data_IF_093720581412
#
_entry.id   IF_093720581412
#
_cell.length_a   1.000
_cell.length_b   1.000
_cell.length_c   1.000
_cell.angle_alpha   90.00
_cell.angle_beta   90.00
_cell.angle_gamma   90.00
#
_symmetry.space_group_name_H-M   'P 1'
#
loop_
_entity.id
_entity.type
_entity.pdbx_description
1 polymer ?
#
# COMPACT_ATOMS: atom_id res chain seq x y z
N UNK A 1 25.53 -5.39 -14.08
CA UNK A 1 24.93 -4.28 -14.51
C UNK A 1 23.47 -4.48 -14.77
N UNK A 2 22.68 -5.76 -14.38
CA UNK A 2 20.96 -5.72 -14.97
C UNK A 2 19.64 -5.96 -14.42
N UNK A 3 20.10 -5.28 -12.92
CA UNK A 3 18.78 -5.65 -11.86
C UNK A 3 17.52 -4.30 -11.96
N UNK A 4 18.20 -3.28 -12.52
CA UNK A 4 16.75 -2.43 -12.64
C UNK A 4 15.65 -2.65 -13.19
N UNK A 5 15.37 -3.32 -13.94
CA UNK A 5 14.00 -3.53 -14.56
C UNK A 5 13.19 -4.27 -13.92
N UNK A 6 13.24 -5.89 -12.94
CA UNK A 6 12.64 -6.26 -12.07
C UNK A 6 11.65 -5.49 -11.16
N UNK A 7 12.36 -4.55 -10.68
CA UNK A 7 11.76 -3.85 -9.06
C UNK A 7 10.95 -3.01 -9.53
N UNK A 8 10.20 -2.62 -10.93
CA UNK A 8 9.29 -1.53 -11.48
C UNK A 8 8.33 -2.48 -11.76
N UNK A 9 8.16 -3.62 -12.13
CA UNK A 9 7.61 -4.35 -12.23
C UNK A 9 6.64 -5.24 -10.73
N UNK A 10 7.40 -5.43 -9.87
CA UNK A 10 6.68 -6.02 -8.69
C UNK A 10 6.15 -4.26 -8.09
N UNK A 11 6.58 -3.17 -8.27
CA UNK A 11 6.58 -2.12 -7.50
C UNK A 11 5.12 -2.22 -7.95
N UNK A 12 4.51 -1.83 -10.06
CA UNK A 12 3.01 -1.43 -10.07
C UNK A 12 2.06 -2.84 -9.78
N UNK A 13 2.60 -4.07 -9.45
CA UNK A 13 1.75 -5.25 -9.15
C UNK A 13 0.98 -5.08 -8.06
N UNK A 14 2.23 -4.18 -6.69
CA UNK A 14 1.81 -4.09 -5.45
C UNK A 14 0.56 -3.35 -5.32
N UNK A 15 0.77 -1.91 -6.16
CA UNK A 15 0.48 -0.35 -5.90
C UNK A 15 0.03 0.28 -7.64
N UNK A 16 -1.42 -0.16 -7.49
CA UNK A 16 -1.52 0.10 -9.22
C UNK A 16 -1.96 1.41 -8.98
N UNK A 17 -2.50 2.11 -8.24
CA UNK A 17 -2.53 3.42 -7.73
C UNK A 17 -1.33 4.24 -8.03
N UNK A 18 -0.03 3.98 -8.10
CA UNK A 18 0.80 4.39 -8.26
C UNK A 18 1.49 5.24 -9.46
N UNK A 19 0.67 4.37 -10.66
CA UNK A 19 0.37 4.99 -12.00
C UNK A 19 -0.17 6.12 -12.37
N UNK A 20 -1.00 6.68 -11.59
CA UNK A 20 -2.02 7.69 -11.49
C UNK A 20 -1.08 8.89 -11.05
N UNK A 21 0.35 8.97 -10.55
CA UNK A 21 1.27 9.86 -10.29
C UNK A 21 2.38 10.21 -11.65
N UNK A 22 2.83 11.32 -11.27
CA UNK A 22 3.42 11.41 -12.49
C UNK A 22 5.19 10.82 -11.88
N UNK A 23 5.81 10.57 -13.15
CA UNK A 23 7.08 9.66 -13.06
C UNK A 23 8.13 10.45 -12.42
N UNK A 24 8.23 11.78 -12.18
CA UNK A 24 9.25 12.38 -10.81
C UNK A 24 8.83 12.41 -9.89
N UNK A 25 7.29 12.20 -9.65
CA UNK A 25 7.05 12.60 -8.10
C UNK A 25 6.57 11.03 -7.82
N UNK A 26 6.34 10.24 -8.24
CA UNK A 26 6.49 8.55 -7.83
C UNK A 26 7.71 8.50 -6.96
N UNK A 27 8.89 8.73 -7.64
CA UNK A 27 10.04 8.26 -6.76
C UNK A 27 9.92 8.76 -5.13
N UNK A 28 9.70 10.55 -5.35
CA UNK A 28 9.92 11.11 -4.19
C UNK A 28 8.87 10.49 -2.46
N UNK A 29 7.81 10.20 -3.16
CA UNK A 29 5.92 10.30 -2.69
C UNK A 29 6.30 8.89 -1.69
N UNK A 30 6.86 7.55 -3.02
CA UNK A 30 7.23 6.22 -2.45
C UNK A 30 8.45 6.39 -1.38
N UNK A 31 9.46 6.75 -1.39
CA UNK A 31 10.15 7.49 -0.68
C UNK A 31 9.87 7.98 0.83
N UNK A 32 9.08 8.65 0.92
CA UNK A 32 8.58 9.47 2.09
C UNK A 32 7.48 7.85 3.34
N UNK A 33 6.30 8.14 1.90
CA UNK A 33 5.80 6.47 2.92
C UNK A 33 6.55 5.44 3.22
N UNK A 34 7.76 5.18 2.65
CA UNK A 34 8.36 3.73 2.69
C UNK A 34 9.16 4.32 4.18
N UNK A 35 9.80 4.91 4.63
CA UNK A 35 10.65 5.41 5.55
C UNK A 35 9.77 5.20 6.71
N UNK A 36 8.22 5.52 6.41
CA UNK A 36 7.40 6.07 7.29
C UNK A 36 6.70 4.15 8.29
N UNK A 37 6.97 3.66 7.49
CA UNK A 37 6.55 2.28 7.13
C UNK A 37 7.80 0.88 7.92
N UNK A 38 9.18 1.84 7.65
CA UNK A 38 10.47 0.87 8.28
C UNK A 38 10.55 1.92 9.30
N UNK A 39 9.27 2.17 10.23
CA UNK A 39 9.52 1.97 12.21
C UNK A 39 9.60 0.63 12.42
N UNK A 40 10.78 -0.61 12.11
CA UNK A 40 11.25 -1.48 12.12
C UNK A 40 10.72 -1.84 13.67
N UNK A 41 11.09 -1.27 14.49
CA UNK A 41 10.38 -2.15 15.55
C UNK A 41 9.64 -2.62 16.11
N UNK A 42 8.63 -2.26 14.81
CA UNK A 42 7.04 -3.34 14.90
C UNK A 42 7.21 -4.57 14.35
N UNK A 43 7.57 -4.55 13.32
CA UNK A 43 8.15 -5.67 12.47
C UNK A 43 8.97 -6.61 13.52
N UNK A 44 9.69 -5.86 14.27
CA UNK A 44 10.63 -6.51 14.92
C UNK A 44 9.97 -7.19 16.27
N UNK A 45 8.98 -6.90 16.68
CA UNK A 45 8.25 -7.02 18.08
C UNK A 45 7.54 -7.82 17.90
N UNK A 46 6.73 -7.72 16.57
CA UNK A 46 5.55 -9.05 15.96
C UNK A 46 7.11 -10.35 16.12
N UNK A 47 8.39 -10.42 14.93
CA UNK A 47 8.92 -11.32 15.36
C UNK A 47 9.20 -11.97 16.14
N UNK A 48 9.15 -11.09 17.00
CA UNK A 48 10.24 -11.75 18.98
C UNK A 48 8.90 -12.03 19.48
N UNK A 49 6.87 -11.74 19.65
CA UNK A 49 6.39 -12.38 20.03
C UNK A 49 6.05 -13.79 18.95
N UNK A 50 5.93 -14.03 17.72
CA UNK A 50 6.21 -14.96 16.91
C UNK A 50 6.81 -16.06 17.74
N UNK A 51 8.10 -15.70 17.20
CA UNK A 51 9.27 -16.26 18.01
C UNK A 51 9.57 -17.08 19.37
N UNK A 52 8.92 -15.87 20.29
CA UNK A 52 8.35 -16.44 21.68
C UNK A 52 7.11 -17.75 21.76
N UNK A 53 6.16 -17.86 21.06
CA UNK A 53 5.17 -18.25 20.94
C UNK A 53 5.61 -19.42 20.37
N UNK A 54 6.15 -19.74 19.55
CA UNK A 54 7.09 -21.15 19.00
C UNK A 54 7.76 -21.52 20.08
N UNK A 55 8.97 -21.05 20.66
CA UNK A 55 9.73 -21.46 21.78
C UNK A 55 8.78 -22.11 22.60
N UNK A 56 7.37 -21.51 23.45
CA UNK A 56 6.97 -21.51 24.01
C UNK A 56 6.13 -23.30 23.91
N UNK A 57 5.39 -23.21 22.50
CA UNK A 57 5.09 -24.28 22.10
C UNK A 57 5.80 -25.50 21.62
N UNK A 58 7.17 -25.26 21.46
CA UNK A 58 7.90 -26.60 21.38
C UNK A 58 8.23 -27.10 22.65
N UNK A 59 8.06 -26.14 23.80
CA UNK A 59 8.64 -26.44 25.03
C UNK A 59 7.33 -27.52 25.68
N UNK A 60 6.17 -27.27 25.50
CA UNK A 60 4.76 -27.78 25.80
C UNK A 60 4.96 -29.50 25.01
N UNK A 61 5.39 -29.44 23.87
CA UNK A 61 4.93 -30.42 23.30
C UNK A 61 6.01 -31.47 23.44
N UNK A 62 6.94 -30.62 23.45
CA UNK A 62 8.32 -31.90 24.61
C UNK A 62 7.93 -32.15 25.69
N UNK A 63 6.91 -31.84 26.21
CA UNK A 63 6.95 -31.91 28.05
C UNK A 63 5.61 -33.30 27.82
N UNK A 64 4.89 -33.26 26.52
CA UNK A 64 4.11 -34.12 26.75
C UNK A 64 4.10 -35.21 26.05
N UNK A 65 5.40 -35.07 25.15
CA UNK A 65 6.08 -36.21 24.39
C UNK A 65 5.54 -36.45 23.13
N UNK A 66 4.77 -35.82 22.62
CA UNK A 66 4.05 -35.22 21.63
C UNK A 66 4.37 -35.45 20.14
N UNK A 67 6.29 -35.40 19.96
CA UNK A 67 7.15 -34.79 19.20
C UNK A 67 7.46 -36.17 18.26
N UNK A 68 7.17 -35.73 16.77
CA UNK A 68 7.57 -36.67 15.76
C UNK A 68 8.85 -35.59 15.50
N UNK A 69 9.98 -36.24 14.64
CA UNK A 69 11.41 -35.61 14.22
C UNK A 69 10.95 -34.23 13.20
N UNK A 70 10.10 -34.34 12.38
CA UNK A 70 9.74 -33.04 11.50
C UNK A 70 8.94 -31.90 12.22
N UNK A 71 8.09 -32.05 13.09
CA UNK A 71 7.54 -30.84 13.53
C UNK A 71 8.28 -29.35 13.55
N UNK A 72 9.40 -29.47 13.81
CA UNK A 72 10.26 -27.54 14.04
C UNK A 72 10.04 -27.16 12.56
N UNK A 73 10.37 -28.48 11.68
CA UNK A 73 10.00 -27.53 10.00
C UNK A 73 8.87 -27.11 9.55
N UNK A 74 7.84 -27.97 10.06
CA UNK A 74 6.56 -27.66 9.60
C UNK A 74 6.36 -26.50 10.55
N UNK A 75 6.32 -26.52 11.34
CA UNK A 75 5.97 -25.53 12.43
C UNK A 75 6.87 -23.96 12.05
N UNK A 76 7.81 -23.91 11.48
CA UNK A 76 8.74 -22.75 11.32
C UNK A 76 8.42 -22.39 9.16
N UNK A 77 7.46 -23.29 8.83
CA UNK A 77 6.96 -22.93 7.61
C UNK A 77 5.66 -22.35 7.77
N UNK A 78 4.77 -23.01 8.42
CA UNK A 78 3.86 -22.39 9.05
C UNK A 78 3.63 -21.00 9.21
N UNK A 79 4.51 -20.71 10.31
CA UNK A 79 4.63 -19.50 10.92
C UNK A 79 5.28 -18.36 10.56
N UNK A 80 6.68 -18.88 9.70
CA UNK A 80 6.83 -17.70 8.38
C UNK A 80 5.70 -17.50 7.50
N UNK A 81 5.28 -18.17 6.57
CA UNK A 81 3.96 -18.12 5.60
C UNK A 81 2.90 -17.19 6.24
N UNK A 82 2.37 -17.54 7.31
CA UNK A 82 1.10 -16.81 8.25
C UNK A 82 2.21 -14.92 8.96
N UNK A 83 3.33 -14.95 9.23
CA UNK A 83 3.85 -13.74 9.99
C UNK A 83 4.29 -12.69 8.52
N UNK A 84 4.81 -13.39 7.22
CA UNK A 84 4.45 -12.92 5.76
C UNK A 84 3.37 -12.24 5.43
N UNK A 85 2.33 -13.22 5.52
CA UNK A 85 1.21 -12.54 5.30
C UNK A 85 0.33 -11.82 5.74
N UNK A 86 0.29 -11.27 7.49
CA UNK A 86 0.47 -10.47 8.46
C UNK A 86 0.93 -9.54 8.07
N UNK A 87 2.35 -9.05 7.82
CA UNK A 87 2.94 -7.87 7.49
C UNK A 87 2.84 -7.73 6.37
N UNK A 88 2.70 -8.43 5.27
CA UNK A 88 2.39 -7.81 3.94
C UNK A 88 0.94 -6.91 3.75
N UNK A 89 -0.28 -7.90 4.57
CA UNK A 89 -1.94 -7.27 4.75
C UNK A 89 -1.25 -5.72 5.65
N UNK A 90 -0.32 -5.69 7.06
CA UNK A 90 -0.54 -4.68 7.56
C UNK A 90 0.55 -3.51 7.18
N UNK A 91 1.56 -3.73 6.12
CA UNK A 91 1.75 -2.87 5.64
C UNK A 91 1.24 -2.26 4.28
N UNK A 92 1.20 -3.08 3.92
CA UNK A 92 -0.13 -2.58 2.57
C UNK A 92 -0.85 -1.68 2.90
N UNK A 93 -1.80 -1.97 3.45
CA UNK A 93 -3.17 -1.36 3.91
C UNK A 93 -3.07 0.43 4.29
N UNK A 94 -1.79 1.02 5.20
CA UNK A 94 -1.62 2.13 5.47
C UNK A 94 -0.96 2.68 4.20
N UNK A 95 -0.27 2.73 3.31
CA UNK A 95 0.36 2.67 2.44
C UNK A 95 -0.37 3.61 1.20
N UNK A 96 -1.42 2.13 0.94
CA UNK A 96 -2.63 2.30 0.03
C UNK A 96 -3.93 3.36 0.33
N UNK A 97 -4.27 3.34 1.72
CA UNK A 97 -4.93 4.71 1.92
C UNK A 97 -4.26 5.83 2.24
N UNK A 98 -2.85 6.38 1.95
CA UNK A 98 -2.05 7.16 2.25
C UNK A 98 -2.27 7.44 0.74
N UNK A 99 -1.84 6.92 -0.08
CA UNK A 99 -1.72 7.32 -1.29
C UNK A 99 -3.50 8.13 -2.18
N UNK A 100 -4.12 6.81 -1.74
CA UNK A 100 -5.62 7.18 -1.99
C UNK A 100 -5.87 8.71 -1.59
N UNK A 101 -5.81 8.78 -0.02
CA UNK A 101 -6.00 10.30 0.38
C UNK A 101 -5.33 11.23 -0.01
N UNK A 102 -3.80 10.98 -0.48
CA UNK A 102 -2.87 12.22 -1.95
C UNK A 102 -3.27 12.46 -2.99
N UNK A 103 -3.69 11.24 -3.64
CA UNK A 103 -4.67 11.05 -4.90
C UNK A 103 -5.43 12.05 -4.73
N UNK A 104 -6.52 11.93 -4.06
CA UNK A 104 -7.58 12.56 -3.70
C UNK A 104 -7.76 14.36 -3.54
N UNK A 105 -6.44 14.33 -2.83
CA UNK A 105 -5.84 15.34 -2.07
C UNK A 105 -5.63 15.99 -3.23
N UNK A 106 -5.08 15.64 -4.45
CA UNK A 106 -4.63 16.22 -5.70
C UNK A 106 -5.97 16.11 -7.26
N UNK A 107 -7.61 16.01 -6.15
CA UNK A 107 -8.40 15.72 -7.50
C UNK A 107 -8.40 14.94 -8.17
N UNK A 108 -7.49 13.96 -8.09
CA UNK A 108 -7.83 12.80 -8.77
C UNK A 108 -8.82 11.65 -7.73
N UNK A 109 -10.34 11.65 -7.77
CA UNK A 109 -10.81 11.29 -7.15
C UNK A 109 -10.67 9.43 -7.17
N UNK A 110 -10.84 8.55 -6.45
CA UNK A 110 -10.00 7.21 -6.22
C UNK A 110 -10.91 6.79 -4.94
N UNK A 111 -11.46 5.59 -5.19
CA UNK A 111 -12.32 4.88 -4.23
C UNK A 111 -11.19 4.65 -2.84
N UNK A 112 -11.92 5.01 -1.86
CA UNK A 112 -10.71 4.71 -0.52
C UNK A 112 -10.57 3.10 -0.21
N UNK A 113 -11.59 2.55 -0.47
CA UNK A 113 -11.72 0.79 -0.32
C UNK A 113 -11.26 -0.08 -1.44
N UNK A 114 -11.18 0.55 -2.75
CA UNK A 114 -10.96 -0.80 -3.65
C UNK A 114 -9.54 0.14 -4.31
N UNK A 115 -9.91 1.62 -4.71
CA UNK A 115 -9.04 2.05 -5.57
C UNK A 115 -9.15 2.66 -6.75
N UNK A 116 -10.38 2.22 -7.09
CA UNK A 116 -10.79 2.66 -8.26
C UNK A 116 -10.85 4.06 -8.80
N UNK A 117 -10.94 4.27 -9.95
CA UNK A 117 -11.07 6.30 -10.35
C UNK A 117 -12.70 6.37 -9.95
N UNK A 118 -13.33 7.21 -9.18
CA UNK A 118 -14.32 7.82 -9.28
C UNK A 118 -14.69 8.91 -10.23
N UNK A 119 -13.73 9.54 -11.43
CA UNK A 119 -13.99 10.41 -12.46
C UNK A 119 -14.97 10.08 -13.29
N UNK A 120 -15.87 11.10 -13.51
CA UNK A 120 -17.19 11.07 -14.56
C UNK A 120 -18.16 9.73 -14.62
N UNK A 121 -18.50 9.71 -13.17
CA UNK A 121 -19.72 8.86 -12.59
C UNK A 121 -20.68 9.56 -12.63
N UNK A 122 -21.98 9.24 -12.83
CA UNK A 122 -23.30 9.94 -12.99
C UNK A 122 -24.32 9.65 -11.61
N UNK A 123 -23.38 8.29 -10.55
CA UNK A 123 -23.96 7.61 -9.45
C UNK A 123 -22.85 7.87 -8.09
N UNK A 124 -23.42 8.27 -6.95
CA UNK A 124 -22.75 8.21 -6.08
C UNK A 124 -21.96 7.11 -5.53
N UNK A 125 -22.28 5.83 -5.82
CA UNK A 125 -21.39 4.96 -5.87
C UNK A 125 -20.43 4.00 -6.73
N UNK A 126 -19.14 3.34 -5.95
CA UNK A 126 -18.27 3.02 -6.59
C UNK A 126 -18.94 1.64 -7.42
N UNK A 127 -18.28 1.35 -8.89
CA UNK A 127 -18.74 0.04 -9.33
C UNK A 127 -18.45 -1.04 -9.03
N UNK A 128 -16.84 -1.02 -8.37
CA UNK A 128 -16.40 -2.17 -8.12
C UNK A 128 -16.70 -2.48 -6.49
N UNK A 129 -17.03 -2.14 -5.80
CA UNK A 129 -17.26 -2.27 -4.64
C UNK A 129 -18.68 -1.65 -4.10
N UNK A 130 -19.12 -0.93 -4.27
CA UNK A 130 -20.44 -0.62 -3.71
C UNK A 130 -20.03 0.60 -2.89
N UNK A 131 -19.64 0.84 -2.43
CA UNK A 131 -18.86 2.01 -1.60
C UNK A 131 -19.42 3.44 -2.23
N UNK A 132 -20.28 3.94 -1.00
CA UNK A 132 -20.75 5.24 -1.24
C UNK A 132 -19.30 6.38 -1.36
N UNK A 133 -20.06 6.95 -2.09
CA UNK A 133 -18.70 8.40 -1.85
C UNK A 133 -19.32 9.73 -2.06
N UNK A 134 -18.89 10.93 -1.26
CA UNK A 134 -19.26 12.02 -1.59
C UNK A 134 -18.81 12.36 -2.67
N UNK A 135 -19.68 12.52 -4.28
CA UNK A 135 -19.16 13.44 -5.32
C UNK A 135 -19.39 14.65 -4.72
N UNK A 136 -17.82 15.35 -4.54
CA UNK A 136 -17.91 16.48 -4.24
C UNK A 136 -18.08 17.23 -6.15
N UNK A 137 -19.10 18.36 -6.16
CA UNK A 137 -18.46 18.30 -8.06
C UNK A 137 -17.36 18.63 -8.30
N UNK A 138 -16.64 18.76 -9.48
CA UNK A 138 -15.26 19.37 -9.45
C UNK A 138 -15.50 20.39 -9.86
N UNK A 139 -15.19 21.73 -9.98
CA UNK A 139 -15.17 22.36 -10.17
C UNK A 139 -15.16 22.53 -11.50
N UNK A 140 -16.08 22.39 -12.31
CA UNK A 140 -15.89 22.37 -13.54
C UNK A 140 -14.80 22.56 -14.71
N UNK A 141 -13.93 22.12 -15.14
CA UNK A 141 -12.88 21.87 -16.41
C UNK A 141 -13.24 23.28 -17.35
N UNK A 142 -14.34 23.61 -17.80
CA UNK A 142 -14.76 24.72 -18.52
C UNK A 142 -14.06 25.73 -17.74
N UNK A 143 -13.69 26.22 -17.53
CA UNK A 143 -12.52 27.39 -16.84
C UNK A 143 -11.27 27.36 -17.25
N UNK A 144 -10.98 26.92 -18.40
CA UNK A 144 -9.54 26.68 -18.76
C UNK A 144 -8.74 27.88 -18.34
N UNK A 145 -7.71 28.28 -17.96
CA UNK A 145 -7.28 29.53 -17.55
C UNK A 145 -6.51 30.10 -18.84
N UNK A 146 -7.67 30.86 -19.17
CA UNK A 146 -6.80 31.67 -20.30
C UNK A 146 -5.82 32.11 -19.75
N UNK A 147 -4.96 31.71 -20.43
CA UNK A 147 -3.21 32.74 -20.49
C UNK A 147 -3.55 33.66 -20.60
N UNK A 148 -3.34 34.81 -19.51
CA UNK A 148 -3.23 36.03 -19.72
C UNK A 148 -1.82 36.53 -21.11
N UNK A 149 -2.51 36.85 -21.98
CA UNK A 149 -0.96 37.12 -23.22
C UNK A 149 -0.02 37.48 -22.82
N UNK A 150 -0.10 38.25 -21.45
CA UNK A 150 0.58 39.60 -21.10
C UNK A 150 2.46 39.78 -20.99
N UNK A 151 2.97 38.09 -20.73
CA UNK A 151 4.34 37.96 -20.28
C UNK A 151 5.46 37.76 -21.46
N UNK A 152 4.87 38.94 -22.50
CA UNK A 152 6.13 39.64 -23.52
C UNK A 152 6.55 41.05 -23.79
N UNK A 153 6.88 40.87 -22.76
CA UNK A 153 7.43 42.29 -22.35
C UNK A 153 8.30 42.72 -21.29
N UNK A 154 9.82 42.72 -21.22
CA UNK A 154 10.45 43.49 -21.84
C UNK A 154 12.17 43.43 -21.94
N UNK A 155 12.39 43.73 -22.91
CA UNK A 155 14.37 43.13 -23.40
C UNK A 155 15.11 43.74 -22.16
#
# INVERSE_FOLDING_TARGET
MRAKGDVGKLERNLFPEIELFDSGERRRTLRRVSRSLLRGWEILIFFLVCAGIMQAARLTFSFWGIGGPYQPELAGAVGGMSAAIVANRRLRHPIRLRLRTMLNARGIPVCMRCGYRLCHLEENRCPECGTPFDARPMPDDTEKPTRSPDDHSSA
#
